data_IF_368145644343
#
_entry.id   IF_368145644343
#
_cell.length_a   1.000
_cell.length_b   1.000
_cell.length_c   1.000
_cell.angle_alpha   90.00
_cell.angle_beta   90.00
_cell.angle_gamma   90.00
#
_symmetry.space_group_name_H-M   'P 1'
#
loop_
_entity.id
_entity.type
_entity.pdbx_description
1 polymer ?
#
# COMPACT_ATOMS: atom_id res chain seq x y z
N UNK A 1 19.31 -3.11 7.57
CA UNK A 1 18.98 -1.64 7.69
C UNK A 1 17.34 -1.35 8.75
N UNK A 2 16.86 -0.49 9.12
CA UNK A 2 15.31 -0.83 9.28
C UNK A 2 14.95 0.42 8.37
N UNK A 3 13.98 -0.13 7.23
CA UNK A 3 13.13 0.72 6.75
C UNK A 3 11.78 1.66 6.73
N UNK A 4 11.70 2.76 6.43
CA UNK A 4 11.01 3.72 6.92
C UNK A 4 9.49 3.84 5.90
N UNK A 5 8.64 3.11 6.10
CA UNK A 5 7.62 2.47 4.79
C UNK A 5 7.33 4.11 4.47
N UNK A 6 6.71 4.48 3.20
CA UNK A 6 6.17 5.78 2.88
C UNK A 6 5.44 5.23 1.56
N UNK A 7 4.29 5.60 1.69
CA UNK A 7 3.15 5.47 1.25
C UNK A 7 3.13 6.63 -0.68
N UNK A 8 2.78 6.35 -1.65
CA UNK A 8 2.66 6.69 -2.78
C UNK A 8 1.42 6.66 -3.74
N UNK A 9 0.39 7.38 -3.48
CA UNK A 9 -0.57 7.27 -4.55
C UNK A 9 -0.34 7.69 -5.60
N UNK A 10 -0.63 6.87 -6.88
CA UNK A 10 -0.24 6.68 -8.28
C UNK A 10 -1.52 7.33 -9.00
N UNK A 11 -2.61 7.02 -8.22
CA UNK A 11 -4.02 6.90 -9.24
C UNK A 11 -4.90 8.04 -7.70
N UNK A 12 -6.06 8.39 -8.39
CA UNK A 12 -7.45 9.13 -7.62
C UNK A 12 -8.28 8.24 -6.68
N UNK A 13 -9.04 7.86 -5.62
CA UNK A 13 -10.06 7.25 -5.36
C UNK A 13 -10.98 7.02 -6.55
N UNK A 14 -11.67 5.84 -7.06
CA UNK A 14 -12.67 5.84 -7.34
C UNK A 14 -14.39 6.06 -6.96
N UNK A 15 -14.22 6.07 -5.45
CA UNK A 15 -14.99 6.31 -4.62
C UNK A 15 -14.97 6.32 -3.62
N UNK A 16 -15.98 7.18 -2.81
CA UNK A 16 -15.83 6.92 -1.17
C UNK A 16 -15.27 6.28 0.02
N UNK A 17 -15.44 4.63 -0.42
CA UNK A 17 -15.07 4.06 0.18
C UNK A 17 -13.54 3.32 -0.46
N UNK A 18 -13.18 3.50 -1.34
CA UNK A 18 -11.93 3.42 -1.98
C UNK A 18 -11.16 4.64 -0.69
N UNK A 19 -11.54 5.88 -1.30
CA UNK A 19 -10.79 7.14 -0.02
C UNK A 19 -10.84 6.81 1.00
N UNK A 20 -11.42 6.34 1.69
CA UNK A 20 -11.87 6.18 2.67
C UNK A 20 -10.62 4.95 3.57
N UNK A 21 -10.52 3.50 2.77
CA UNK A 21 -9.52 3.13 2.83
C UNK A 21 -8.40 3.25 2.39
N UNK A 22 -7.88 4.13 1.25
CA UNK A 22 -6.48 5.02 1.26
C UNK A 22 -6.47 5.54 2.32
N UNK A 23 -7.10 6.79 3.28
CA UNK A 23 -7.14 7.71 4.18
C UNK A 23 -6.33 6.36 5.15
N UNK A 24 -7.43 5.02 5.39
CA UNK A 24 -6.66 3.97 6.38
C UNK A 24 -5.43 3.76 6.31
N UNK A 25 -4.89 3.56 4.75
CA UNK A 25 -3.98 3.27 4.54
C UNK A 25 -2.44 4.24 4.68
N UNK A 26 -2.97 5.49 4.39
CA UNK A 26 -2.12 6.32 5.32
C UNK A 26 -1.36 6.43 6.23
N UNK A 27 -2.61 6.63 7.06
CA UNK A 27 -2.85 6.22 8.50
C UNK A 27 -1.38 5.21 9.40
N UNK A 28 -1.61 3.66 8.59
CA UNK A 28 -0.99 2.52 8.86
C UNK A 28 0.24 3.25 8.37
N UNK A 29 0.53 3.45 7.32
CA UNK A 29 2.05 3.88 6.63
C UNK A 29 2.45 4.79 8.03
N UNK A 30 1.83 5.90 8.24
CA UNK A 30 2.51 7.35 9.08
C UNK A 30 2.69 7.18 10.37
N UNK A 31 2.20 6.09 11.03
CA UNK A 31 1.88 5.32 12.35
C UNK A 31 2.72 3.62 12.41
N UNK A 32 3.09 3.21 11.67
CA UNK A 32 4.07 1.83 11.54
C UNK A 32 5.39 2.96 11.50
N UNK A 33 6.15 2.40 12.40
CA UNK A 33 7.78 2.27 13.17
C UNK A 33 8.44 1.97 11.92
N UNK A 34 9.87 1.96 11.82
CA UNK A 34 10.70 1.73 11.16
C UNK A 34 10.50 0.05 11.02
N UNK A 35 10.75 -0.54 10.22
CA UNK A 35 10.83 -2.14 10.04
C UNK A 35 11.86 -2.59 9.35
N UNK A 36 11.97 -3.82 10.18
CA UNK A 36 13.15 -4.52 9.69
C UNK A 36 12.89 -5.13 7.89
N UNK A 37 11.68 -5.34 7.53
CA UNK A 37 11.23 -5.57 6.20
C UNK A 37 9.83 -5.18 5.99
N UNK A 38 10.02 -4.34 4.92
CA UNK A 38 8.61 -3.41 4.05
C UNK A 38 7.16 -4.52 4.07
N UNK A 39 7.87 -5.86 3.55
CA UNK A 39 6.67 -6.39 3.37
C UNK A 39 5.89 -6.91 4.20
N UNK A 40 6.36 -6.64 5.66
CA UNK A 40 5.40 -7.26 7.09
C UNK A 40 4.15 -6.34 6.80
N UNK A 41 4.19 -5.57 6.00
CA UNK A 41 2.81 -4.93 6.18
C UNK A 41 1.97 -5.07 5.03
N UNK A 42 2.54 -6.46 4.43
CA UNK A 42 1.64 -6.91 3.12
C UNK A 42 0.19 -7.64 3.28
N UNK A 43 0.28 -8.22 4.76
CA UNK A 43 -1.01 -8.66 5.40
C UNK A 43 -1.86 -7.88 5.56
N UNK A 44 -1.44 -6.76 6.14
CA UNK A 44 -2.40 -5.39 6.72
C UNK A 44 -2.81 -4.48 5.14
N UNK A 45 -2.11 -4.16 4.48
CA UNK A 45 -2.50 -3.59 2.90
C UNK A 45 -3.66 -4.52 2.31
N UNK A 46 -3.60 -5.90 2.24
CA UNK A 46 -4.74 -7.17 2.11
C UNK A 46 -5.73 -6.92 2.34
N UNK A 47 -5.84 -6.92 3.89
CA UNK A 47 -7.08 -6.50 4.36
C UNK A 47 -7.97 -5.56 4.45
N UNK A 48 -7.15 -4.57 4.08
CA UNK A 48 -7.73 -2.89 3.95
C UNK A 48 -7.85 -3.06 1.84
N UNK A 49 -7.62 -3.67 1.66
CA UNK A 49 -7.74 -4.37 0.16
C UNK A 49 -7.94 -5.69 -0.67
N UNK A 50 -8.80 -6.03 -0.28
CA UNK A 50 -9.46 -7.61 -0.50
C UNK A 50 -9.31 -7.49 -1.45
N UNK A 51 -8.79 -9.46 -2.54
CA UNK A 51 -9.28 -9.89 -3.22
C UNK A 51 -11.11 -9.99 -3.51
N UNK A 52 -11.39 -9.69 -5.09
CA UNK A 52 -10.99 -10.00 -6.01
C UNK A 52 -11.17 -8.51 -6.64
N UNK A 53 -11.67 -7.74 -5.63
CA UNK A 53 -11.46 -6.13 -6.42
C UNK A 53 -9.87 -5.27 -6.30
N UNK A 54 -9.34 -5.66 -5.41
CA UNK A 54 -8.13 -5.54 -5.24
C UNK A 54 -6.58 -6.68 -5.57
N UNK A 55 -5.54 -6.42 -6.32
CA UNK A 55 -4.25 -6.76 -5.99
C UNK A 55 -3.32 -6.47 -5.42
N UNK A 56 -2.91 -7.01 -4.39
CA UNK A 56 -1.56 -6.71 -3.20
C UNK A 56 -0.66 -7.35 -3.43
N UNK A 57 0.56 -7.28 -4.17
CA UNK A 57 1.35 -7.70 -4.77
C UNK A 57 2.83 -6.88 -3.96
N UNK A 58 3.71 -7.65 -3.65
CA UNK A 58 5.47 -7.17 -2.57
C UNK A 58 6.47 -7.78 -3.76
N UNK A 59 7.15 -7.16 -4.52
CA UNK A 59 8.75 -7.05 -5.17
C UNK A 59 9.41 -6.57 -4.28
N UNK A 60 10.48 -7.21 -3.90
CA UNK A 60 11.77 -7.36 -3.17
C UNK A 60 11.67 -6.35 -2.00
N UNK A 61 11.55 -4.96 -1.85
CA UNK A 61 11.76 -3.90 -1.04
C UNK A 61 10.19 -3.09 -1.11
N UNK A 62 9.30 -3.22 -2.13
CA UNK A 62 8.10 -2.52 -2.00
C UNK A 62 6.94 -3.33 -2.09
N UNK A 63 5.78 -2.34 -1.68
CA UNK A 63 4.65 -3.25 -1.84
C UNK A 63 3.67 -2.46 -3.19
N UNK A 64 2.89 -3.12 -4.17
CA UNK A 64 2.47 -2.19 -4.69
C UNK A 64 0.71 -2.91 -4.38
N UNK A 65 -0.29 -2.14 -4.91
CA UNK A 65 -1.79 -1.81 -5.45
C UNK A 65 -2.39 -1.71 -6.32
N UNK A 66 -2.67 -2.52 -7.10
CA UNK A 66 -3.73 -2.47 -8.19
C UNK A 66 -5.15 -2.70 -8.10
N UNK A 67 -6.19 -1.86 -8.76
CA UNK A 67 -7.72 -2.27 -8.84
C UNK A 67 -7.51 -3.04 -10.27
N UNK A 68 -8.25 -4.25 -9.60
CA UNK A 68 -8.26 -5.96 -10.65
C UNK A 68 -8.89 -5.33 -11.81
N UNK A 69 -9.56 -4.66 -12.05
CA UNK A 69 -10.35 -3.61 -13.29
C UNK A 69 -9.22 -2.55 -14.11
N UNK A 70 -7.84 -2.46 -13.93
CA UNK A 70 -7.19 -1.38 -14.32
C UNK A 70 -5.42 -2.00 -14.22
N UNK A 71 -4.84 -1.79 -15.20
CA UNK A 71 -3.60 -2.21 -15.22
C UNK A 71 -2.07 -1.18 -15.28
N UNK A 72 -2.97 -0.26 -14.07
CA UNK A 72 -2.17 0.83 -13.68
C UNK A 72 -2.28 0.58 -11.81
N UNK A 73 -1.34 0.83 -11.12
CA UNK A 73 -1.17 0.91 -9.78
C UNK A 73 -2.11 2.46 -9.39
N UNK A 74 -2.41 1.43 -8.24
CA UNK A 74 -3.52 2.42 -7.46
C UNK A 74 -2.41 3.32 -6.50
N UNK A 75 -1.68 2.61 -5.79
CA UNK A 75 -0.41 2.85 -4.81
C UNK A 75 0.60 2.17 -4.93
N UNK A 76 1.58 2.44 -4.52
CA UNK A 76 2.80 1.50 -3.61
C UNK A 76 3.48 2.03 -2.67
N UNK A 77 3.75 1.37 -1.49
CA UNK A 77 5.09 1.80 -0.68
C UNK A 77 6.28 1.49 -0.77
N UNK A 78 7.08 2.17 -0.22
CA UNK A 78 8.75 2.07 -0.72
C UNK A 78 9.48 2.61 0.78
N UNK A 79 10.40 2.51 0.94
CA UNK A 79 11.29 2.78 1.87
C UNK A 79 11.61 4.47 1.41
N UNK A 80 11.47 4.86 2.70
CA UNK A 80 11.79 6.24 2.29
C UNK A 80 13.47 6.95 2.03
N UNK A 81 14.42 5.70 2.05
CA UNK A 81 15.20 5.97 1.89
C UNK A 81 16.24 5.38 0.11
N UNK A 82 15.13 5.23 -0.46
CA UNK A 82 15.73 4.76 -1.93
C UNK A 82 16.29 6.26 -2.74
#
# INVERSE_FOLDING_TARGET
MLQTPELRQELPATDAAEAARLAELTQLVATTAPLPDLRDLAPAVRQLFPPPAYEVGCGGSHIWLHRTTETQRLAFILDRHQ
#
